data_IF_728386881307
#
_entry.id   IF_728386881307
#
_cell.length_a   1.000
_cell.length_b   1.000
_cell.length_c   1.000
_cell.angle_alpha   90.00
_cell.angle_beta   90.00
_cell.angle_gamma   90.00
#
_symmetry.space_group_name_H-M   'P 1'
#
loop_
_entity.id
_entity.type
_entity.pdbx_description
1 polymer ?
#
# COMPACT_ATOMS: atom_id res chain seq x y z
N UNK A 1 16.19 1.75 -10.01
CA UNK A 1 17.34 2.34 -8.43
C UNK A 1 17.70 0.99 -7.93
N UNK A 2 19.18 0.69 -8.02
CA UNK A 2 19.14 -0.74 -7.35
C UNK A 2 18.30 -1.25 -5.99
N UNK A 3 17.39 -2.00 -5.61
CA UNK A 3 16.39 -2.07 -4.70
C UNK A 3 15.58 -0.72 -4.68
N UNK A 4 15.13 -0.33 -5.49
CA UNK A 4 14.17 0.83 -5.80
C UNK A 4 12.77 0.31 -5.53
N UNK A 5 11.52 0.73 -5.52
CA UNK A 5 9.85 0.22 -5.77
C UNK A 5 9.90 0.55 -7.01
N UNK A 6 8.84 -0.90 -7.41
CA UNK A 6 8.69 -1.73 -8.82
C UNK A 6 6.83 -0.93 -8.35
N UNK A 7 7.19 -0.46 -9.56
CA UNK A 7 5.44 0.31 -9.89
C UNK A 7 4.62 -0.44 -10.63
N UNK A 8 3.76 -1.34 -10.04
CA UNK A 8 2.74 -2.31 -11.40
C UNK A 8 2.10 -1.96 -12.40
N UNK A 9 2.47 -2.38 -13.59
CA UNK A 9 1.57 -1.85 -14.58
C UNK A 9 2.88 -1.18 -15.59
N UNK A 10 3.71 -1.12 -14.97
CA UNK A 10 5.20 -0.26 -15.89
C UNK A 10 6.67 -0.61 -14.93
N UNK A 11 7.65 -0.13 -16.02
CA UNK A 11 8.47 -0.79 -16.14
C UNK A 11 9.32 0.28 -14.83
N UNK A 12 8.53 0.99 -14.33
CA UNK A 12 9.64 2.43 -13.40
C UNK A 12 9.90 1.65 -12.20
N UNK A 13 11.63 1.94 -11.49
CA UNK A 13 12.07 1.38 -10.54
C UNK A 13 12.21 2.78 -10.02
N UNK A 14 11.44 3.03 -9.09
CA UNK A 14 11.68 4.35 -8.19
C UNK A 14 11.97 4.77 -6.67
N UNK A 15 12.49 5.73 -6.00
CA UNK A 15 12.73 6.03 -4.57
C UNK A 15 11.73 5.27 -3.89
N UNK A 16 11.67 5.45 -2.48
CA UNK A 16 10.74 5.14 -1.68
C UNK A 16 9.07 6.20 -1.82
N UNK A 17 9.59 7.43 -1.83
CA UNK A 17 8.56 8.47 -1.66
C UNK A 17 7.81 8.67 -3.22
N UNK A 18 8.58 8.87 -4.37
CA UNK A 18 8.02 8.72 -5.53
C UNK A 18 7.35 7.24 -6.04
N UNK A 19 7.89 6.36 -5.22
CA UNK A 19 6.65 4.99 -5.62
C UNK A 19 6.13 4.97 -4.63
N UNK A 20 5.40 5.44 -3.46
CA UNK A 20 4.72 5.77 -2.97
C UNK A 20 3.33 6.72 -3.23
N UNK A 21 3.92 8.14 -4.24
CA UNK A 21 3.43 8.74 -4.67
C UNK A 21 3.02 8.27 -5.99
N UNK A 22 3.38 6.98 -6.89
CA UNK A 22 2.90 7.01 -7.67
C UNK A 22 1.58 5.95 -7.74
N UNK A 23 1.96 5.14 -6.95
CA UNK A 23 1.13 4.01 -5.85
C UNK A 23 -0.12 4.38 -5.66
N UNK A 24 0.14 5.55 -4.87
CA UNK A 24 -1.41 6.74 -4.07
C UNK A 24 -1.93 7.30 -5.14
N UNK A 25 -1.48 7.41 -5.86
CA UNK A 25 -1.66 8.51 -7.35
C UNK A 25 -2.73 7.39 -8.24
N UNK A 26 -2.39 6.22 -8.36
CA UNK A 26 -3.09 5.06 -9.29
C UNK A 26 -4.15 4.36 -8.50
N UNK A 27 -3.91 4.40 -7.02
CA UNK A 27 -5.14 3.83 -6.44
C UNK A 27 -6.56 4.53 -6.35
N UNK A 28 -5.86 6.11 -6.42
CA UNK A 28 -6.88 6.81 -6.10
C UNK A 28 -7.85 7.20 -7.80
N UNK A 29 -6.89 7.27 -8.62
CA UNK A 29 -7.15 7.95 -9.42
C UNK A 29 -8.65 7.84 -10.16
N UNK A 30 -9.37 6.81 -10.36
CA UNK A 30 -10.72 6.77 -11.23
C UNK A 30 -11.64 6.54 -10.02
N UNK A 31 -11.55 7.22 -8.69
CA UNK A 31 -12.62 7.10 -7.60
C UNK A 31 -13.50 6.05 -7.31
N UNK A 32 -12.43 4.38 -7.90
CA UNK A 32 -13.35 3.25 -7.41
C UNK A 32 -12.73 2.85 -6.17
N UNK A 33 -11.80 3.51 -5.09
CA UNK A 33 -11.39 2.63 -4.25
C UNK A 33 -12.02 3.01 -3.03
N UNK A 34 -11.80 2.79 -1.54
CA UNK A 34 -12.69 2.53 -1.12
C UNK A 34 -13.10 3.97 -0.30
N UNK A 35 -14.42 4.07 0.19
CA UNK A 35 -14.46 5.71 0.78
C UNK A 35 -15.06 5.30 2.20
N UNK A 36 -14.81 6.39 2.85
CA UNK A 36 -15.45 6.43 4.22
C UNK A 36 -16.13 7.57 4.44
N UNK A 37 -17.69 7.72 4.33
CA UNK A 37 -18.30 8.99 4.61
C UNK A 37 -18.56 9.22 6.54
N UNK A 38 -17.68 10.09 6.96
CA UNK A 38 -18.15 10.96 8.50
C UNK A 38 -18.36 11.76 7.97
N UNK A 39 -17.98 12.62 9.18
CA UNK A 39 -17.78 14.31 9.19
C UNK A 39 -17.12 14.72 8.32
N UNK A 40 -15.60 14.52 8.65
CA UNK A 40 -15.09 14.47 7.23
C UNK A 40 -14.74 13.64 6.27
N UNK A 41 -15.03 13.63 4.68
CA UNK A 41 -15.09 12.69 3.58
C UNK A 41 -13.72 12.29 3.31
N UNK A 42 -13.05 11.12 3.44
CA UNK A 42 -11.75 10.61 3.00
C UNK A 42 -12.01 9.08 2.39
N UNK A 43 -10.88 8.66 1.86
CA UNK A 43 -10.49 7.26 1.52
C UNK A 43 -9.33 6.77 1.88
N UNK A 44 -9.70 5.87 3.03
CA UNK A 44 -8.82 4.96 4.02
C UNK A 44 -7.55 3.65 3.23
N UNK A 45 -8.08 3.59 1.94
CA UNK A 45 -7.19 3.15 0.75
C UNK A 45 -5.44 3.91 0.32
N UNK A 46 -6.42 5.61 0.62
CA UNK A 46 -5.21 6.06 -0.19
C UNK A 46 -3.57 5.75 0.59
N UNK A 47 -3.64 5.35 2.14
CA UNK A 47 -2.47 5.25 2.73
C UNK A 47 -1.54 3.80 2.57
N UNK A 48 -2.73 2.98 1.32
CA UNK A 48 -1.54 1.80 0.86
C UNK A 48 -0.61 2.33 0.05
N UNK A 49 -0.55 3.52 -0.66
CA UNK A 49 0.38 3.92 -1.41
C UNK A 49 2.11 3.93 -0.58
N UNK A 50 1.72 4.31 0.70
CA UNK A 50 3.06 4.75 1.94
C UNK A 50 3.38 3.19 2.37
N UNK A 51 2.10 2.76 2.72
CA UNK A 51 2.66 1.23 3.24
C UNK A 51 3.05 0.16 2.35
N UNK A 52 2.64 0.39 1.42
CA UNK A 52 3.19 -0.84 0.05
C UNK A 52 4.58 -0.14 0.08
N UNK A 53 4.82 1.04 -0.48
CA UNK A 53 6.02 1.08 -0.75
C UNK A 53 7.09 1.02 0.21
N UNK A 54 7.18 1.28 1.21
CA UNK A 54 7.65 1.21 2.63
C UNK A 54 7.99 0.04 2.94
N UNK A 55 7.19 -1.02 3.03
CA UNK A 55 6.69 -2.71 3.01
C UNK A 55 8.09 -2.87 1.93
N UNK A 56 7.93 -2.90 0.51
CA UNK A 56 8.91 -3.04 -0.08
C UNK A 56 10.01 -2.85 -0.41
N UNK A 57 10.55 -1.69 -0.27
CA UNK A 57 11.79 -1.12 -0.17
C UNK A 57 12.38 -1.89 1.05
N UNK A 58 11.93 -1.99 2.34
CA UNK A 58 12.48 -2.71 3.14
C UNK A 58 12.47 -4.09 3.25
N UNK A 59 11.73 -5.09 2.80
CA UNK A 59 11.93 -6.52 2.27
C UNK A 59 13.15 -6.35 1.39
N UNK A 60 13.04 -5.42 0.40
CA UNK A 60 14.44 -5.27 -0.43
C UNK A 60 15.49 -5.31 0.02
N UNK A 61 16.01 -4.36 1.39
CA UNK A 61 16.79 -3.98 2.27
C UNK A 61 16.85 -5.53 2.89
N UNK A 62 16.49 -6.07 3.17
CA UNK A 62 16.50 -7.14 4.08
C UNK A 62 16.82 -8.20 3.44
N UNK A 63 16.36 -8.81 2.63
CA UNK A 63 16.74 -10.06 1.62
C UNK A 63 18.08 -9.77 0.42
N UNK A 64 18.30 -8.52 0.35
CA UNK A 64 19.72 -7.91 0.29
C UNK A 64 21.02 -8.08 1.62
N UNK A 65 20.22 -8.40 2.78
CA UNK A 65 20.64 -8.45 3.80
C UNK A 65 21.26 -10.12 4.07
N UNK A 66 20.86 -10.42 3.87
CA UNK A 66 20.54 -11.95 4.14
C UNK A 66 19.02 -12.43 5.07
N UNK A 67 18.19 -11.43 5.38
CA UNK A 67 17.30 -11.15 6.35
C UNK A 67 15.67 -11.53 5.48
N UNK A 68 14.94 -12.37 6.46
CA UNK A 68 13.95 -12.32 5.75
C UNK A 68 12.68 -11.18 4.94
N UNK A 69 12.34 -11.17 4.63
CA UNK A 69 11.27 -9.88 4.18
C UNK A 69 9.90 -9.90 4.77
N UNK A 70 9.61 -9.03 4.89
CA UNK A 70 8.17 -8.34 5.56
C UNK A 70 7.29 -9.22 5.15
N UNK A 71 6.41 -9.92 6.15
CA UNK A 71 5.02 -10.66 5.67
C UNK A 71 4.54 -9.39 5.38
N UNK A 72 3.31 -10.29 4.62
CA UNK A 72 1.92 -9.52 3.88
C UNK A 72 1.12 -9.33 5.14
N UNK A 73 1.33 -9.72 6.13
CA UNK A 73 0.66 -9.95 7.01
C UNK A 73 0.95 -8.71 8.24
N UNK A 74 1.93 -8.24 8.32
CA UNK A 74 2.42 -6.81 8.88
C UNK A 74 1.75 -5.73 7.55
N UNK A 75 1.56 -5.68 6.26
CA UNK A 75 1.05 -4.42 5.56
C UNK A 75 -0.22 -4.27 6.39
N UNK A 76 -1.30 -5.87 6.47
CA UNK A 76 -2.59 -5.35 6.43
C UNK A 76 -2.67 -4.93 8.37
N UNK A 77 -1.89 -5.70 8.91
CA UNK A 77 -2.01 -4.96 10.19
C UNK A 77 -1.74 -3.38 10.13
N UNK A 78 -1.20 -3.18 9.30
CA UNK A 78 -0.46 -1.25 9.35
C UNK A 78 -1.99 -0.33 8.88
N UNK A 79 -2.69 -1.37 7.83
CA UNK A 79 -3.78 -0.53 7.13
C UNK A 79 -4.67 -0.34 7.94
N UNK A 80 -4.92 -1.36 8.99
CA UNK A 80 -6.13 -1.68 10.08
C UNK A 80 -5.72 -0.99 11.16
N UNK A 81 -4.30 -0.47 11.63
CA UNK A 81 -4.43 0.51 12.40
C UNK A 81 -4.44 1.77 11.73
N UNK A 82 -3.61 2.34 10.61
CA UNK A 82 -4.27 3.85 10.05
C UNK A 82 -5.74 4.10 9.78
N UNK A 83 -6.69 2.65 9.92
CA UNK A 83 -7.81 3.30 9.50
C UNK A 83 -8.71 2.96 10.72
N UNK A 84 -7.94 2.45 11.90
CA UNK A 84 -8.20 2.78 13.48
C UNK A 84 -8.09 4.40 13.59
N UNK A 85 -7.02 4.66 13.45
CA UNK A 85 -6.77 6.23 13.48
C UNK A 85 -7.38 7.36 12.83
N UNK A 86 -7.66 7.27 11.36
CA UNK A 86 -8.53 7.96 10.89
C UNK A 86 -9.91 7.93 11.18
N UNK A 87 -10.27 7.53 12.13
CA UNK A 87 -11.39 6.94 12.16
C UNK A 87 -12.26 7.41 13.45
N UNK A 88 -11.83 8.35 13.84
CA UNK A 88 -12.64 8.65 15.35
C UNK A 88 -13.88 9.65 15.29
N UNK A 89 -14.62 9.63 14.24
CA UNK A 89 -15.67 9.79 13.91
C UNK A 89 -16.44 8.85 12.86
N UNK A 90 -17.43 8.37 13.68
CA UNK A 90 -18.50 7.30 13.20
C UNK A 90 -19.45 7.47 12.08
N UNK A 91 -19.26 6.46 11.11
CA UNK A 91 -20.63 6.43 10.18
C UNK A 91 -20.16 5.32 8.76
N UNK A 92 -21.07 4.60 8.30
CA UNK A 92 -21.40 3.54 7.73
C UNK A 92 -19.81 3.52 7.03
N UNK A 93 -19.30 1.88 6.22
CA UNK A 93 -18.91 1.45 5.62
C UNK A 93 -19.35 1.17 4.48
N UNK A 94 -18.75 1.85 3.16
CA UNK A 94 -19.49 1.01 1.53
C UNK A 94 -18.07 0.15 1.35
N UNK A 95 -18.80 -0.81 1.33
CA UNK A 95 -17.81 -2.08 1.00
C UNK A 95 -16.96 -2.16 -0.63
N UNK A 96 -15.69 -2.19 -0.24
CA UNK A 96 -15.30 -2.43 -1.99
C UNK A 96 -13.74 -2.56 -1.27
N UNK A 97 -13.80 -3.49 -0.42
CA UNK A 97 -12.06 -3.95 0.35
C UNK A 97 -11.36 -5.09 -0.66
N UNK A 98 -12.17 -5.86 -0.83
CA UNK A 98 -11.90 -7.73 -1.26
C UNK A 98 -11.09 -7.72 -3.01
N UNK A 99 -11.23 -6.27 -3.75
CA UNK A 99 -10.80 -6.48 -5.23
C UNK A 99 -9.13 -5.77 -5.07
N UNK A 100 -9.04 -4.75 -4.39
CA UNK A 100 -7.88 -4.03 -4.42
C UNK A 100 -6.67 -4.96 -3.73
N UNK A 101 -6.75 -5.80 -2.80
CA UNK A 101 -6.30 -7.14 -2.26
C UNK A 101 -5.40 -8.22 -3.81
N UNK A 102 -6.10 -8.38 -4.34
CA UNK A 102 -6.10 -9.26 -5.41
C UNK A 102 -5.11 -8.60 -6.63
N UNK A 103 -5.38 -7.05 -6.40
CA UNK A 103 -4.35 -6.84 -7.68
C UNK A 103 -2.69 -6.70 -7.38
N UNK A 104 -3.01 -6.69 -6.35
CA UNK A 104 -0.89 -6.66 -5.74
C UNK A 104 -0.52 -6.83 -5.37
N UNK A 105 -1.24 -8.73 -4.77
CA UNK A 105 -0.56 -9.50 -3.08
C UNK A 105 0.88 -9.96 -3.56
N UNK A 106 1.20 -9.62 -4.86
CA UNK A 106 2.57 -10.18 -5.46
C UNK A 106 3.49 -9.00 -5.21
N UNK A 107 3.81 -8.29 -4.63
CA UNK A 107 4.84 -7.29 -4.55
C UNK A 107 5.55 -7.60 -3.21
N UNK A 108 5.05 -8.68 -2.04
CA UNK A 108 6.00 -9.35 -1.26
C UNK A 108 6.35 -10.60 -1.74
N UNK A 109 6.59 -10.60 -2.89
CA UNK A 109 7.48 -11.82 -3.44
C UNK A 109 9.37 -11.99 -3.60
N UNK A 110 9.93 -12.42 -3.26
CA UNK A 110 11.49 -12.33 -2.74
C UNK A 110 12.05 -12.28 -4.33
N UNK A 111 10.98 -12.65 -5.28
CA UNK A 111 11.15 -12.64 -6.48
C UNK A 111 12.02 -10.99 -7.00
N UNK A 112 11.30 -10.03 -6.20
CA UNK A 112 11.39 -8.93 -6.92
C UNK A 112 12.44 -7.91 -6.33
N UNK A 113 13.14 -8.76 -5.00
CA UNK A 113 14.80 -8.15 -4.87
C UNK A 113 15.48 -9.22 -5.62
#
# INVERSE_FOLDING_TARGET
>A
MPNGIKVSGTSYDLDPVQGAFNIGAMIRWLDFNNTWSTAEWGHPSDNLGGILAVADYLSCKAVASGKPAFSRSHALAWECRLRRSSGASGLRFQVQSYSLYRLKFLIINHQQC
#
